data_IF_970549399319
#
_entry.id   IF_970549399319
#
_cell.length_a   1.000
_cell.length_b   1.000
_cell.length_c   1.000
_cell.angle_alpha   90.00
_cell.angle_beta   90.00
_cell.angle_gamma   90.00
#
_symmetry.space_group_name_H-M   'P 1'
#
loop_
_entity.id
_entity.type
_entity.pdbx_description
1 polymer ?
#
# COMPACT_ATOMS: atom_id res chain seq x y z
N UNK A 1 14.77 -14.74 -18.75
CA UNK A 1 15.71 -14.54 -19.42
C UNK A 1 17.26 -14.53 -18.87
N UNK A 2 17.29 -13.58 -17.37
CA UNK A 2 18.71 -13.78 -16.90
C UNK A 2 19.54 -15.08 -16.84
N UNK A 3 18.45 -15.65 -16.54
CA UNK A 3 19.01 -17.38 -15.75
C UNK A 3 19.30 -18.16 -16.81
N UNK A 4 18.65 -18.11 -18.42
CA UNK A 4 18.48 -18.98 -18.95
C UNK A 4 19.81 -18.44 -20.38
N UNK A 5 20.18 -17.08 -19.74
CA UNK A 5 21.57 -16.35 -20.33
C UNK A 5 22.86 -17.09 -19.60
N UNK A 6 22.96 -16.99 -18.15
CA UNK A 6 23.87 -17.48 -17.61
C UNK A 6 23.70 -19.17 -18.16
N UNK A 7 23.23 -20.05 -17.93
CA UNK A 7 23.23 -21.24 -18.31
C UNK A 7 23.89 -21.40 -19.60
N UNK A 8 23.59 -20.71 -20.73
CA UNK A 8 24.15 -20.68 -22.37
C UNK A 8 25.49 -19.88 -22.17
N UNK A 9 25.95 -19.35 -21.15
CA UNK A 9 27.38 -18.94 -20.72
C UNK A 9 28.13 -20.25 -20.15
N UNK A 10 27.75 -20.07 -19.75
CA UNK A 10 27.94 -21.55 -18.54
C UNK A 10 28.43 -23.23 -19.14
N UNK A 11 27.28 -23.12 -20.17
CA UNK A 11 27.04 -24.72 -20.55
C UNK A 11 27.95 -24.32 -22.52
N UNK A 12 28.74 -23.34 -22.38
CA UNK A 12 29.20 -22.61 -24.04
C UNK A 12 28.99 -23.14 -25.28
N UNK A 13 26.94 -22.57 -24.86
CA UNK A 13 25.93 -23.03 -25.95
C UNK A 13 25.97 -21.75 -26.62
N UNK A 14 26.71 -21.39 -28.08
CA UNK A 14 26.88 -20.16 -28.81
C UNK A 14 25.95 -20.63 -30.13
N UNK A 15 25.78 -21.67 -30.43
CA UNK A 15 24.37 -21.92 -31.76
C UNK A 15 23.17 -21.33 -31.40
N UNK A 16 23.06 -20.47 -32.07
CA UNK A 16 21.41 -19.89 -31.93
C UNK A 16 20.17 -21.09 -32.10
N UNK A 17 20.48 -21.80 -32.58
CA UNK A 17 19.57 -22.92 -32.94
C UNK A 17 19.36 -23.90 -31.43
N UNK A 18 20.83 -24.08 -31.00
CA UNK A 18 20.84 -24.72 -29.52
C UNK A 18 20.08 -24.23 -28.48
N UNK A 19 20.25 -22.34 -28.68
CA UNK A 19 19.67 -22.08 -27.54
C UNK A 19 18.20 -21.44 -27.67
N UNK A 20 17.67 -21.44 -28.83
CA UNK A 20 16.00 -21.59 -29.34
C UNK A 20 15.96 -22.97 -28.48
N UNK A 21 15.80 -23.90 -29.05
CA UNK A 21 15.68 -24.99 -28.27
C UNK A 21 15.53 -25.62 -26.88
N UNK A 22 16.52 -24.34 -26.49
CA UNK A 22 16.59 -24.98 -24.37
C UNK A 22 15.48 -23.64 -24.58
N UNK A 23 15.32 -22.87 -24.82
CA UNK A 23 14.55 -21.98 -24.06
C UNK A 23 12.95 -22.33 -24.42
N UNK A 24 12.92 -23.01 -25.70
CA UNK A 24 11.63 -23.66 -26.19
C UNK A 24 11.44 -24.75 -25.26
N UNK A 25 12.37 -25.47 -24.76
CA UNK A 25 12.08 -27.03 -23.54
C UNK A 25 11.78 -26.06 -21.91
N UNK A 26 12.12 -25.21 -21.92
CA UNK A 26 12.21 -24.55 -20.23
C UNK A 26 10.81 -24.15 -20.18
N UNK A 27 10.20 -23.49 -20.56
CA UNK A 27 9.07 -23.01 -20.36
C UNK A 27 7.73 -22.59 -21.29
N UNK A 28 7.11 -23.84 -21.32
CA UNK A 28 5.95 -23.74 -22.60
C UNK A 28 5.13 -23.42 -21.86
N UNK A 29 4.65 -22.43 -20.68
CA UNK A 29 3.84 -21.85 -20.54
C UNK A 29 3.94 -20.20 -20.94
N UNK A 30 5.21 -19.85 -20.44
CA UNK A 30 5.24 -18.46 -20.28
C UNK A 30 5.68 -18.51 -22.45
N UNK A 31 6.07 -19.34 -22.85
CA UNK A 31 6.09 -19.63 -24.66
C UNK A 31 4.76 -19.51 -25.41
N UNK A 32 3.74 -19.94 -24.08
CA UNK A 32 2.42 -19.82 -24.87
C UNK A 32 1.67 -18.74 -25.69
N UNK A 33 2.41 -17.08 -24.95
CA UNK A 33 1.83 -15.97 -25.48
C UNK A 33 3.07 -15.69 -26.50
N UNK A 34 3.92 -16.17 -26.68
CA UNK A 34 5.14 -15.61 -28.02
C UNK A 34 4.97 -17.51 -29.41
N UNK A 35 3.69 -17.87 -29.08
CA UNK A 35 3.40 -19.50 -29.99
C UNK A 35 3.50 -19.19 -31.30
N UNK A 36 3.31 -17.50 -31.95
CA UNK A 36 3.42 -17.37 -33.23
C UNK A 36 4.84 -17.06 -33.92
N UNK A 37 5.70 -16.89 -33.07
CA UNK A 37 7.24 -17.38 -33.14
C UNK A 37 7.81 -18.76 -33.24
N UNK A 38 6.95 -19.55 -32.47
CA UNK A 38 7.25 -21.39 -32.54
C UNK A 38 6.70 -21.80 -33.97
N UNK A 39 5.77 -21.17 -34.21
CA UNK A 39 5.08 -22.01 -35.14
C UNK A 39 5.04 -21.23 -36.85
N UNK A 40 5.98 -20.54 -36.76
CA UNK A 40 6.28 -19.39 -37.99
C UNK A 40 7.81 -19.15 -37.75
N UNK A 41 8.73 -20.07 -36.55
CA UNK A 41 10.19 -19.56 -36.56
C UNK A 41 11.09 -18.17 -37.89
N UNK A 42 11.37 -17.23 -37.60
CA UNK A 42 12.68 -16.44 -38.56
C UNK A 42 13.40 -17.51 -39.20
N UNK A 43 13.97 -17.20 -40.00
CA UNK A 43 14.94 -17.86 -41.29
C UNK A 43 16.82 -17.59 -40.23
N UNK A 44 16.64 -16.12 -39.79
CA UNK A 44 17.72 -16.43 -39.12
C UNK A 44 17.73 -15.56 -37.36
N UNK A 45 18.37 -15.53 -36.76
CA UNK A 45 18.41 -15.24 -35.55
C UNK A 45 17.00 -15.58 -34.39
N UNK A 46 16.59 -16.86 -34.33
CA UNK A 46 15.86 -17.26 -34.05
C UNK A 46 15.70 -17.10 -32.16
N UNK A 47 16.81 -17.00 -31.44
CA UNK A 47 16.81 -16.76 -30.35
C UNK A 47 16.76 -15.10 -29.96
N UNK A 48 17.08 -14.19 -30.32
CA UNK A 48 17.40 -12.82 -30.18
C UNK A 48 15.49 -12.73 -30.69
N UNK A 49 14.94 -12.89 -31.71
CA UNK A 49 13.79 -12.33 -31.83
C UNK A 49 13.05 -12.70 -30.91
N UNK A 50 13.45 -14.58 -30.59
CA UNK A 50 12.12 -14.59 -29.81
C UNK A 50 12.65 -14.10 -28.15
N UNK A 51 13.87 -14.24 -27.90
CA UNK A 51 14.07 -13.40 -26.87
C UNK A 51 13.49 -11.35 -26.72
N UNK A 52 13.51 -11.18 -28.02
CA UNK A 52 13.18 -9.32 -27.61
C UNK A 52 11.98 -9.55 -27.41
N UNK A 53 10.91 -10.61 -28.74
CA UNK A 53 9.19 -10.62 -28.18
C UNK A 53 9.17 -10.88 -27.20
N UNK A 54 9.58 -11.74 -26.16
CA UNK A 54 9.60 -12.48 -24.91
C UNK A 54 9.54 -11.05 -23.66
N UNK A 55 10.40 -10.28 -24.13
CA UNK A 55 11.03 -9.38 -23.42
C UNK A 55 9.81 -7.86 -23.47
N UNK A 56 9.73 -7.89 -24.57
CA UNK A 56 7.95 -7.21 -25.07
C UNK A 56 6.89 -7.10 -24.43
N UNK A 57 6.50 -8.58 -24.35
CA UNK A 57 4.86 -9.04 -24.53
C UNK A 57 5.06 -9.08 -22.81
N UNK A 58 6.57 -9.65 -21.56
CA UNK A 58 6.24 -8.98 -20.43
C UNK A 58 6.10 -7.98 -19.65
N UNK A 59 7.00 -7.06 -20.91
CA UNK A 59 7.43 -5.66 -20.05
C UNK A 59 6.09 -4.94 -20.34
N UNK A 60 5.01 -5.30 -21.02
CA UNK A 60 3.70 -4.51 -21.14
C UNK A 60 2.92 -5.38 -20.00
N UNK A 61 3.41 -6.18 -19.26
CA UNK A 61 2.48 -6.81 -18.47
C UNK A 61 2.95 -6.55 -16.98
N UNK A 62 4.37 -6.42 -17.11
CA UNK A 62 5.01 -5.61 -15.74
C UNK A 62 4.72 -4.55 -15.86
N UNK A 63 4.80 -3.18 -16.93
CA UNK A 63 4.33 -2.09 -17.18
C UNK A 63 2.73 -2.21 -16.24
N UNK A 64 1.81 -3.02 -16.68
CA UNK A 64 0.59 -2.81 -15.93
C UNK A 64 0.28 -3.29 -14.51
N UNK A 65 0.90 -4.31 -14.17
CA UNK A 65 1.36 -4.81 -12.45
C UNK A 65 1.97 -3.85 -11.96
N UNK A 66 3.11 -2.56 -12.51
CA UNK A 66 3.08 -1.63 -12.10
C UNK A 66 2.04 -0.56 -11.94
N UNK A 67 1.39 -0.04 -12.62
CA UNK A 67 0.39 0.98 -13.11
C UNK A 67 -0.74 0.24 -11.52
N UNK A 68 -1.13 -1.08 -11.78
CA UNK A 68 -2.04 -1.47 -11.00
C UNK A 68 -1.78 -1.45 -9.32
N UNK A 69 -0.72 -1.42 -9.19
CA UNK A 69 0.38 -0.93 -7.66
C UNK A 69 -0.05 0.31 -7.56
N UNK A 70 0.40 1.03 -8.37
CA UNK A 70 0.50 2.38 -8.15
C UNK A 70 -1.26 3.19 -7.80
N UNK A 71 -1.73 2.55 -8.80
CA UNK A 71 -2.99 3.33 -9.23
C UNK A 71 -4.57 2.70 -8.43
N UNK A 72 -4.24 0.78 -8.69
CA UNK A 72 -5.50 1.00 -8.35
C UNK A 72 -5.64 0.02 -7.12
N UNK A 73 -4.60 0.08 -6.20
CA UNK A 73 -5.09 -0.75 -5.19
C UNK A 73 -4.73 -0.27 -4.36
N UNK A 74 -6.11 0.21 -3.03
CA UNK A 74 -6.68 0.69 -1.89
C UNK A 74 -7.12 0.27 -1.02
N UNK A 75 -6.62 0.63 0.19
CA UNK A 75 -7.35 0.00 1.36
C UNK A 75 -9.00 -0.28 1.66
N UNK A 76 -9.42 0.60 1.27
CA UNK A 76 -10.98 0.58 1.18
C UNK A 76 -11.51 0.10 2.81
N UNK A 77 -12.19 -1.13 2.48
CA UNK A 77 -12.91 -2.23 3.83
C UNK A 77 -11.94 -3.01 4.15
N UNK A 78 -10.58 -3.33 3.27
CA UNK A 78 -9.59 -4.55 3.50
C UNK A 78 -8.90 -4.67 4.34
N UNK A 79 -8.72 -4.88 4.95
CA UNK A 79 -7.52 -5.36 5.77
C UNK A 79 -6.07 -4.86 5.30
N UNK A 80 -5.19 -4.27 6.11
CA UNK A 80 -4.08 -4.24 5.81
C UNK A 80 -3.34 -4.87 5.55
N UNK A 81 -3.13 -6.03 6.18
CA UNK A 81 -2.59 -7.58 5.80
C UNK A 81 -2.94 -8.02 4.43
N UNK A 82 -4.43 -8.21 3.89
CA UNK A 82 -4.99 -8.59 2.91
C UNK A 82 -4.13 -7.46 1.48
N UNK A 83 -4.28 -6.16 2.06
CA UNK A 83 -3.82 -5.31 1.27
C UNK A 83 -2.30 -5.82 0.77
N UNK A 84 -1.54 -5.59 1.74
CA UNK A 84 -0.22 -6.16 1.63
C UNK A 84 -0.02 -7.60 0.65
N UNK A 85 -1.05 -8.38 1.03
CA UNK A 85 -0.95 -10.03 -0.03
C UNK A 85 -0.91 -9.41 -1.43
N UNK A 86 -2.21 -8.68 -1.84
CA UNK A 86 -2.50 -8.55 -3.48
C UNK A 86 -1.31 -7.63 -3.41
N UNK A 87 -0.50 -6.59 -2.81
CA UNK A 87 0.23 -5.79 -3.21
C UNK A 87 1.57 -6.83 -3.66
N UNK A 88 1.93 -7.66 -3.04
CA UNK A 88 3.25 -8.74 -2.60
C UNK A 88 3.08 -9.81 -4.17
N UNK A 89 1.33 -10.09 -4.55
CA UNK A 89 1.61 -10.66 -5.70
C UNK A 89 1.48 -10.52 -6.75
N UNK A 90 1.64 -9.02 -6.95
CA UNK A 90 1.57 -7.75 -7.75
C UNK A 90 3.00 -7.47 -8.21
N UNK A 91 3.90 -7.45 -6.92
CA UNK A 91 5.15 -7.35 -6.81
C UNK A 91 6.47 -8.38 -7.30
N UNK A 92 5.80 -9.36 -7.25
CA UNK A 92 6.43 -10.60 -7.51
C UNK A 92 6.68 -10.95 -9.05
N UNK A 93 5.60 -10.18 -10.15
CA UNK A 93 6.11 -10.14 -11.38
C UNK A 93 7.15 -9.34 -11.57
N UNK A 94 7.43 -8.41 -10.56
CA UNK A 94 8.30 -6.89 -11.05
C UNK A 94 9.62 -6.90 -10.38
N UNK A 95 9.73 -8.06 -9.69
CA UNK A 95 10.78 -7.92 -8.89
C UNK A 95 11.27 -6.78 -7.89
N UNK A 96 9.88 -6.25 -7.19
CA UNK A 96 10.20 -5.06 -6.37
C UNK A 96 10.98 -5.76 -4.94
N UNK A 97 11.18 -4.53 -4.89
CA UNK A 97 12.18 -4.17 -3.25
C UNK A 97 11.35 -3.97 -1.95
N UNK A 98 11.13 -5.12 -0.89
CA UNK A 98 10.64 -5.13 0.23
C UNK A 98 10.15 -3.54 0.89
N UNK A 99 11.05 -2.99 0.51
CA UNK A 99 11.17 -1.87 1.50
C UNK A 99 10.53 -0.16 0.45
N UNK A 100 10.73 -0.62 -0.62
CA UNK A 100 9.80 0.23 -1.84
C UNK A 100 7.64 -0.36 -1.69
N UNK A 101 8.05 -1.96 -1.38
CA UNK A 101 6.77 -2.38 -1.23
C UNK A 101 6.24 -1.55 0.30
N UNK A 102 7.06 -2.13 1.18
CA UNK A 102 6.37 -1.03 2.56
C UNK A 102 6.21 0.49 2.89
N UNK A 103 7.08 1.29 1.98
CA UNK A 103 6.66 2.54 1.28
C UNK A 103 5.42 3.01 0.59
N UNK A 104 5.27 2.26 0.20
CA UNK A 104 3.67 2.10 -1.06
C UNK A 104 2.29 1.93 -0.12
N UNK A 105 2.37 0.34 0.44
CA UNK A 105 1.43 -0.06 1.19
C UNK A 105 1.39 1.10 2.47
N UNK A 106 2.31 1.97 3.41
CA UNK A 106 2.09 2.82 4.16
C UNK A 106 1.34 3.79 3.50
N UNK A 107 1.39 4.28 2.69
CA UNK A 107 0.94 5.87 1.96
C UNK A 107 -0.48 5.18 1.73
N UNK A 108 -0.88 3.76 1.82
CA UNK A 108 -2.43 3.59 1.31
C UNK A 108 -3.12 3.38 3.05
N UNK A 109 -2.63 3.34 3.56
CA UNK A 109 -2.92 3.09 5.00
C UNK A 109 -3.79 4.70 5.79
N UNK A 110 -4.29 4.82 6.65
CA UNK A 110 -4.90 5.97 7.50
C UNK A 110 -3.14 6.31 8.07
N UNK A 111 -2.98 7.77 8.42
CA UNK A 111 -2.39 8.50 8.69
C UNK A 111 -1.58 8.46 10.55
N UNK A 112 -2.93 7.76 10.74
CA UNK A 112 -2.82 7.44 12.10
C UNK A 112 -1.60 5.98 12.46
N UNK A 113 -2.27 4.98 11.55
CA UNK A 113 -1.42 3.89 11.65
C UNK A 113 -0.22 4.23 10.89
N UNK A 114 0.15 4.66 9.62
CA UNK A 114 1.25 5.34 9.23
C UNK A 114 1.95 5.67 10.10
N UNK A 115 1.92 6.92 11.09
CA UNK A 115 2.76 7.23 12.16
C UNK A 115 3.20 5.56 13.35
N UNK A 116 2.43 4.77 13.10
CA UNK A 116 2.55 3.96 14.65
C UNK A 116 3.54 3.13 13.95
N UNK A 117 3.27 2.87 12.20
CA UNK A 117 4.33 1.36 11.77
C UNK A 117 5.64 1.55 11.06
N UNK A 118 5.58 3.34 10.84
CA UNK A 118 6.57 3.55 10.08
C UNK A 118 7.84 3.78 10.81
N UNK A 119 7.87 3.34 12.78
CA UNK A 119 8.94 3.39 13.39
C UNK A 119 9.47 2.21 13.73
N UNK A 120 8.57 1.28 12.85
CA UNK A 120 9.09 -0.61 12.97
C UNK A 120 9.73 -1.24 11.96
N UNK A 121 10.71 -2.08 13.81
CA UNK A 121 11.74 -2.64 12.46
C UNK A 121 11.55 -4.08 12.50
N UNK A 122 10.48 -4.41 12.46
CA UNK A 122 9.87 -5.58 12.02
C UNK A 122 9.77 -5.82 10.64
N UNK A 123 9.40 -7.35 10.31
CA UNK A 123 9.44 -7.56 8.82
C UNK A 123 7.91 -6.88 8.34
N UNK A 124 7.63 -6.70 7.19
CA UNK A 124 6.59 -6.65 6.61
C UNK A 124 5.33 -7.00 6.75
N UNK A 125 5.55 -8.76 6.75
CA UNK A 125 4.58 -8.75 7.72
C UNK A 125 3.89 -9.01 8.45
N UNK A 126 4.96 -8.70 9.49
CA UNK A 126 4.20 -8.35 10.94
C UNK A 126 3.83 -6.93 11.06
N UNK A 127 4.59 -6.24 10.41
CA UNK A 127 4.00 -4.72 10.53
C UNK A 127 3.05 -4.81 10.10
N UNK A 128 1.90 -5.60 8.94
CA UNK A 128 0.89 -5.80 8.78
C UNK A 128 -0.26 -6.57 9.80
N UNK A 129 0.04 -7.11 10.35
CA UNK A 129 -0.58 -7.89 11.37
C UNK A 129 -0.52 -6.70 12.53
N UNK A 130 0.56 -6.09 12.85
CA UNK A 130 0.26 -5.11 13.69
C UNK A 130 -1.01 -3.95 13.33
N UNK A 131 -0.61 -3.62 12.23
CA UNK A 131 -1.50 -2.63 11.54
C UNK A 131 -3.52 -3.49 11.51
N UNK A 132 -3.89 -4.12 11.29
CA UNK A 132 -4.93 -5.10 12.25
C UNK A 132 -5.33 -4.95 13.38
N UNK A 133 -4.71 -4.80 14.69
CA UNK A 133 -4.19 -4.57 16.03
C UNK A 133 -4.58 -3.18 16.20
N UNK A 134 -4.03 -2.34 15.33
CA UNK A 134 -4.62 -1.05 15.52
C UNK A 134 -6.05 -0.51 15.06
N UNK A 135 -7.46 -1.37 15.95
CA UNK A 135 -8.56 -0.86 15.70
C UNK A 135 -8.61 0.24 16.43
N UNK A 136 -9.51 1.28 15.77
CA UNK A 136 -9.87 2.67 15.99
C UNK A 136 -9.48 3.18 17.55
N UNK A 137 -8.38 4.35 17.59
CA UNK A 137 -8.22 4.77 19.23
C UNK A 137 -9.47 5.94 18.96
N UNK A 138 -10.73 5.78 18.56
CA UNK A 138 -11.22 6.83 19.03
C UNK A 138 -11.91 6.27 20.62
N UNK A 139 -10.92 6.76 21.56
CA UNK A 139 -11.42 7.33 22.85
C UNK A 139 -11.80 8.98 22.32
N UNK A 140 -13.05 9.17 22.24
CA UNK A 140 -13.80 10.59 22.70
C UNK A 140 -13.40 11.75 22.70
N UNK A 141 -13.51 12.89 22.18
CA UNK A 141 -12.95 14.36 21.94
C UNK A 141 -13.52 14.79 23.51
N UNK A 142 -14.28 14.00 24.22
CA UNK A 142 -14.98 14.61 25.30
C UNK A 142 -14.04 13.92 26.82
N UNK A 143 -12.62 14.35 26.89
CA UNK A 143 -12.33 14.64 28.04
C UNK A 143 -12.43 16.23 28.42
N UNK A 144 -13.81 16.73 28.68
CA UNK A 144 -14.03 17.87 29.81
C UNK A 144 -13.65 17.39 31.06
N UNK A 145 -12.22 17.79 31.60
CA UNK A 145 -11.93 17.94 32.89
C UNK A 145 -12.64 18.96 33.25
N UNK A 146 -13.55 18.78 34.02
CA UNK A 146 -14.14 19.88 34.74
C UNK A 146 -13.37 19.50 36.30
N UNK A 147 -12.51 20.86 36.13
CA UNK A 147 -11.99 21.44 37.28
C UNK A 147 -12.89 21.19 38.41
N UNK A 148 -13.05 20.41 39.69
CA UNK A 148 -13.79 19.72 40.80
C UNK A 148 -12.81 21.50 41.56
N UNK A 149 -12.98 22.72 41.45
CA UNK A 149 -12.67 23.77 42.45
C UNK A 149 -13.76 23.17 43.65
N UNK A 150 -12.65 22.62 44.43
CA UNK A 150 -12.97 22.94 45.81
C UNK A 150 -11.89 23.84 46.41
N UNK A 151 -12.61 25.36 46.52
CA UNK A 151 -12.39 26.52 47.32
C UNK A 151 -13.01 27.30 47.35
N UNK A 152 -14.32 27.48 48.20
CA UNK A 152 -14.86 28.57 49.63
C UNK A 152 -14.67 27.86 50.59
N UNK A 153 -13.65 28.31 51.49
CA UNK A 153 -13.16 28.81 52.91
C UNK A 153 -13.65 30.23 52.50
N UNK A 154 -14.66 30.70 53.46
CA UNK A 154 -14.83 31.88 54.35
C UNK A 154 -14.35 32.90 54.04
N UNK A 155 -14.97 34.46 53.77
CA UNK A 155 -15.31 35.13 54.78
C UNK A 155 -16.42 36.23 54.27
N UNK A 156 -17.04 36.38 55.56
CA UNK A 156 -18.21 37.81 55.69
C UNK A 156 -17.73 39.14 55.21
N UNK A 157 -18.39 40.25 54.81
CA UNK A 157 -18.24 41.42 54.53
C UNK A 157 -19.49 42.13 54.16
N UNK A 158 -20.55 42.47 55.12
CA UNK A 158 -21.76 43.40 55.77
C UNK A 158 -21.21 44.54 54.64
N UNK A 159 -21.96 45.06 53.90
CA UNK A 159 -22.36 46.87 54.16
C UNK A 159 -22.96 46.57 53.55
N UNK A 160 -24.57 47.21 54.04
CA UNK A 160 -25.78 47.35 54.26
C UNK A 160 -25.88 48.66 52.80
N UNK A 161 -26.74 49.17 51.90
CA UNK A 161 -27.55 50.57 51.89
C UNK A 161 -28.91 49.96 50.92
N UNK A 162 -30.19 50.20 51.54
CA UNK A 162 -31.53 49.70 51.25
C UNK A 162 -32.24 50.81 49.72
N UNK A 163 -32.93 49.80 48.94
CA UNK A 163 -34.24 50.50 48.51
C UNK A 163 -34.43 52.08 47.81
N UNK A 164 -34.98 51.60 46.55
CA UNK A 164 -35.76 52.32 45.65
C UNK A 164 -36.37 51.54 44.18
N UNK A 165 -36.99 50.72 44.18
CA UNK A 165 -38.82 50.78 43.85
C UNK A 165 -38.47 50.99 42.48
N UNK A 166 -39.22 50.33 41.72
CA UNK A 166 -40.15 50.90 40.71
C UNK A 166 -40.13 49.61 39.74
N UNK A 167 -41.35 48.46 39.12
CA UNK A 167 -41.02 47.33 38.47
C UNK A 167 -41.52 48.27 37.08
N UNK A 168 -40.79 47.47 35.89
CA UNK A 168 -41.24 47.64 33.95
C UNK A 168 -41.82 46.29 34.38
N UNK A 169 -42.88 45.83 34.00
CA UNK A 169 -43.84 45.19 33.15
C UNK A 169 -44.34 45.56 31.84
N UNK A 170 -43.80 45.18 31.15
CA UNK A 170 -44.11 45.23 29.42
C UNK A 170 -46.30 44.94 29.62
N UNK A 171 -46.97 45.86 29.03
CA UNK A 171 -48.22 45.44 28.96
C UNK A 171 -48.17 45.60 27.54
N UNK A 172 -48.25 44.77 26.32
CA UNK A 172 -48.54 45.09 24.52
C UNK A 172 -50.35 45.33 25.01
N UNK A 173 -51.40 45.83 24.10
CA UNK A 173 -52.00 45.59 23.36
C UNK A 173 -52.69 46.46 22.91
N UNK A 174 -53.05 46.90 21.34
CA UNK A 174 -54.01 47.44 20.33
C UNK A 174 -53.43 49.01 19.79
#
# INVERSE_FOLDING_TARGET
MIQAESNFALSAITNDQTKYNNIAAIDPETLSSVSDILFKPPATNKYNELKERLIAEFSDSASKQIRKLLSELQLGDDKPSHLLRKMRVLASGVSLNDDFLKTLWLQRLPSEMQSILSVSSETLENVAKLAEKIPEVRTDPFLNVSVMDKSKSSNPALRTNPREDLPNPFIREW
#
